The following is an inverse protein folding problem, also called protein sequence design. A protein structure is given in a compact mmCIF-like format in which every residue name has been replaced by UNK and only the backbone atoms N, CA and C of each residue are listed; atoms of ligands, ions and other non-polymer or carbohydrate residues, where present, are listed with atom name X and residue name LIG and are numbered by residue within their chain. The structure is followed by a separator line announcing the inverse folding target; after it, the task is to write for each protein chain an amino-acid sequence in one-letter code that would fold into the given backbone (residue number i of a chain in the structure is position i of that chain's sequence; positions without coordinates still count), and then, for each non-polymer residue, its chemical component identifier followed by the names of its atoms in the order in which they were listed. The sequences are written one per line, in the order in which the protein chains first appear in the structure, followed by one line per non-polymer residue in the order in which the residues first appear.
data_IF_773716672657
#
_entry.id   IF_773716672657
#
_cell.length_a   1.000
_cell.length_b   1.000
_cell.length_c   1.000
_cell.angle_alpha   90.00
_cell.angle_beta   90.00
_cell.angle_gamma   90.00
#
_symmetry.space_group_name_H-M   'P 1'
#
loop_
_entity.id
_entity.type
_entity.pdbx_description
1 polymer ?
#
# COMPACT_ATOMS: atom_id res chain seq x y z
N UNK A 1 16.21 -15.92 0.35
CA UNK A 1 14.87 -15.67 0.02
C UNK A 1 14.26 -15.23 1.26
N UNK A 2 14.16 -14.12 1.44
CA UNK A 2 13.19 -13.33 2.21
C UNK A 2 11.88 -13.58 1.93
N UNK A 3 11.37 -13.98 3.12
CA UNK A 3 9.93 -14.99 3.06
C UNK A 3 8.89 -13.62 3.05
N UNK A 4 7.73 -13.29 1.57
CA UNK A 4 6.77 -12.43 1.61
C UNK A 4 6.06 -12.22 2.81
N UNK A 5 5.90 -10.54 3.48
CA UNK A 5 5.44 -10.81 4.44
C UNK A 5 3.72 -11.05 4.59
N UNK A 6 3.41 -11.42 5.83
CA UNK A 6 1.95 -11.43 5.52
C UNK A 6 1.28 -10.71 5.65
N UNK A 7 0.40 -9.92 4.67
CA UNK A 7 -0.57 -8.97 4.28
C UNK A 7 -1.97 -9.20 5.14
N UNK A 8 -2.42 -7.98 5.53
CA UNK A 8 -4.16 -8.54 5.28
C UNK A 8 -4.56 -8.39 4.53
N UNK A 9 -6.05 -8.70 4.30
CA UNK A 9 -6.64 -8.47 3.04
C UNK A 9 -6.61 -6.86 2.23
N UNK A 10 -6.65 -5.76 3.60
CA UNK A 10 -7.15 -4.48 3.16
C UNK A 10 -6.05 -4.01 2.67
N UNK A 11 -4.77 -4.42 3.18
CA UNK A 11 -2.81 -3.69 2.70
C UNK A 11 -2.53 -4.82 1.22
N UNK A 12 -2.88 -5.78 0.65
CA UNK A 12 -2.97 -6.70 -0.22
C UNK A 12 -3.87 -5.75 -1.06
N UNK A 13 -5.43 -5.28 -0.92
CA UNK A 13 -5.96 -4.91 -1.83
C UNK A 13 -5.20 -3.28 -1.97
N UNK A 14 -4.86 -2.62 -1.50
CA UNK A 14 -4.02 -1.51 -1.70
C UNK A 14 -3.25 -1.80 -2.19
N UNK A 15 -1.99 -2.45 -2.37
CA UNK A 15 -0.71 -2.27 -2.85
C UNK A 15 -1.24 -2.73 -4.16
N UNK A 16 -1.84 -3.61 -4.23
CA UNK A 16 -1.83 -4.56 -5.76
C UNK A 16 -2.71 -3.73 -6.57
N UNK A 17 -3.83 -2.92 -6.01
CA UNK A 17 -4.34 -2.16 -6.62
C UNK A 17 -3.81 -0.97 -7.36
N UNK A 18 -2.91 -0.03 -6.35
CA UNK A 18 -1.45 0.61 -6.43
C UNK A 18 -0.88 0.42 -7.91
N UNK A 19 -0.66 -0.67 -8.21
CA UNK A 19 0.43 -1.16 -8.98
C UNK A 19 -0.07 -1.19 -10.25
N UNK A 20 -1.72 -1.07 -10.15
CA UNK A 20 -2.15 -1.13 -12.01
C UNK A 20 -2.18 0.35 -12.14
N UNK A 21 -1.89 1.32 -11.18
CA UNK A 21 -1.51 2.80 -11.93
C UNK A 21 -0.48 3.00 -12.40
N UNK A 22 -0.11 4.05 -13.32
CA UNK A 22 1.01 4.27 -13.83
C UNK A 22 1.53 5.49 -12.51
N UNK A 23 0.94 5.88 -12.06
CA UNK A 23 1.49 6.74 -11.13
C UNK A 23 1.83 5.77 -9.28
N UNK A 24 1.54 4.55 -9.25
CA UNK A 24 1.88 3.91 -8.25
C UNK A 24 1.01 4.62 -7.19
N UNK A 25 -0.14 5.21 -7.22
CA UNK A 25 -0.70 5.91 -6.05
C UNK A 25 -1.73 4.87 -5.46
N UNK A 26 -1.59 5.11 -4.37
CA UNK A 26 -2.31 3.85 -3.20
C UNK A 26 -3.76 4.69 -2.69
N UNK A 27 -4.84 3.81 -3.32
CA UNK A 27 -6.16 5.32 -3.49
C UNK A 27 -7.09 4.28 -2.81
N UNK A 28 -7.15 4.50 -1.01
CA UNK A 28 -8.19 3.54 -0.80
C UNK A 28 -9.87 3.82 -1.23
N UNK A 29 -10.41 2.53 -1.65
CA UNK A 29 -11.69 2.30 -2.24
C UNK A 29 -12.62 3.19 -1.16
N UNK A 30 -13.95 3.41 -1.66
CA UNK A 30 -14.63 4.24 -0.13
C UNK A 30 -15.25 3.48 0.64
N UNK A 31 -15.29 2.05 0.40
CA UNK A 31 -15.75 1.26 1.65
C UNK A 31 -14.96 1.30 2.39
N UNK A 32 -13.42 1.40 2.47
CA UNK A 32 -12.98 1.58 3.64
C UNK A 32 -12.68 2.67 4.23
N UNK A 33 -13.47 3.22 5.37
CA UNK A 33 -13.56 4.46 5.96
C UNK A 33 -13.46 5.15 7.46
N UNK A 34 -13.27 5.66 7.41
CA UNK A 34 -12.68 6.19 9.03
C UNK A 34 -11.75 5.38 9.62
N UNK A 35 -12.22 4.90 11.11
CA UNK A 35 -10.92 4.45 11.82
C UNK A 35 -10.36 3.14 10.86
N UNK A 36 -10.79 2.48 9.99
CA UNK A 36 -10.47 1.14 9.42
C UNK A 36 -8.95 1.80 8.26
N UNK A 37 -9.77 3.12 7.69
CA UNK A 37 -8.76 3.51 6.83
C UNK A 37 -7.16 4.26 7.05
N UNK A 38 -7.65 4.93 8.38
CA UNK A 38 -6.41 5.24 8.92
C UNK A 38 -5.95 4.51 9.57
N UNK A 39 -6.06 3.65 10.13
CA UNK A 39 -5.19 1.90 10.81
C UNK A 39 -4.32 1.56 9.53
N UNK A 40 -4.98 1.03 8.38
CA UNK A 40 -4.15 0.34 7.22
C UNK A 40 -3.21 1.38 6.79
N UNK A 41 -3.38 2.69 6.14
CA UNK A 41 -2.82 4.15 5.86
C UNK A 41 -1.34 3.60 7.14
N UNK A 42 -1.80 4.28 7.80
CA UNK A 42 -0.85 3.93 9.07
C UNK A 42 0.59 2.53 9.11
N UNK A 43 -0.81 1.72 9.34
CA UNK A 43 0.70 0.69 9.39
C UNK A 43 0.94 0.22 7.71
N UNK A 44 0.37 0.84 6.90
CA UNK A 44 1.28 0.81 5.41
C UNK A 44 2.70 1.79 5.70
N UNK A 45 2.43 2.64 5.94
CA UNK A 45 3.50 4.11 6.27
C UNK A 45 4.63 3.66 7.15
N UNK A 46 4.42 2.79 8.58
CA UNK A 46 4.67 2.37 9.24
C UNK A 46 6.15 1.29 8.93
N UNK A 47 5.61 0.74 7.95
CA UNK A 47 6.39 -0.30 7.34
C UNK A 47 6.89 0.18 6.29
N UNK A 48 6.80 1.14 5.75
CA UNK A 48 7.51 1.94 4.42
C UNK A 48 7.11 1.26 3.10
N UNK A 49 5.66 0.86 2.86
CA UNK A 49 5.65 0.22 1.96
C UNK A 49 4.84 1.70 0.80
N UNK A 50 4.42 2.49 1.57
CA UNK A 50 3.74 3.84 1.14
C UNK A 50 4.42 5.10 1.61
N UNK A 51 4.82 6.01 1.20
CA UNK A 51 5.19 7.27 1.23
C UNK A 51 4.26 7.96 1.10
N UNK A 52 4.44 9.44 1.47
CA UNK A 52 3.47 10.74 1.46
C UNK A 52 3.92 11.18 0.12
N UNK A 53 2.65 11.51 -0.57
CA UNK A 53 2.79 12.56 -1.91
C UNK A 53 1.95 13.90 -1.74
N UNK A 54 2.24 14.58 -2.93
CA UNK A 54 1.17 15.57 -2.86
C UNK A 54 -0.38 15.77 -2.96
N UNK A 55 -0.98 14.88 -3.81
CA UNK A 55 -2.26 14.49 -3.29
C UNK A 55 -2.47 13.48 -2.46
N UNK A 56 -1.63 12.87 -1.16
CA UNK A 56 -1.68 11.40 -0.71
C UNK A 56 -0.56 10.63 -0.42
N UNK A 57 -1.01 9.39 -0.78
CA UNK A 57 0.39 8.38 -0.84
C UNK A 57 0.34 7.61 -2.11
N UNK A 58 1.73 7.24 -2.76
CA UNK A 58 2.70 6.55 -3.36
C UNK A 58 3.06 5.08 -2.87
N UNK A 59 3.52 4.51 -3.99
CA UNK A 59 3.91 3.07 -3.56
C UNK A 59 5.93 3.33 -3.53
N UNK A 60 6.09 2.94 -2.77
CA UNK A 60 7.54 2.86 -2.51
C UNK A 60 7.95 1.47 -2.95
N UNK A 61 9.43 0.89 -3.42
CA UNK A 61 10.27 0.02 -4.24
C UNK A 61 9.91 -1.48 -2.73
N UNK A 62 9.92 -1.18 -1.82
CA UNK A 62 9.45 -1.95 -0.83
C UNK A 62 7.70 -2.67 -0.59
N UNK A 63 7.00 -1.29 -1.06
CA UNK A 63 5.72 -1.55 -1.34
C UNK A 63 5.77 -2.68 -2.44
N UNK A 64 6.41 -2.55 -3.70
CA UNK A 64 6.01 -3.24 -4.30
C UNK A 64 6.93 -4.64 -4.60
N UNK A 65 7.72 -5.02 -3.46
CA UNK A 65 8.35 -6.08 -3.05
C UNK A 65 7.71 -6.61 -1.81
N UNK A 66 6.98 -6.23 -1.08
CA UNK A 66 5.84 -7.16 -0.46
C UNK A 66 4.71 -7.46 -0.90
N UNK A 67 4.81 -7.47 -2.20
CA UNK A 67 3.06 -8.42 -2.94
C UNK A 67 4.13 -8.97 -4.14
N UNK A 68 6.01 -9.00 -3.88
CA UNK A 68 6.48 -10.17 -4.71
C UNK A 68 6.80 -8.99 -6.34
N UNK A 69 6.65 -8.02 -6.30
CA UNK A 69 6.61 -7.27 -7.62
C UNK A 69 8.16 -6.28 -7.60
N UNK A 70 8.88 -5.59 -8.53
CA UNK A 70 9.67 -4.84 -8.84
C UNK A 70 9.16 -3.94 -9.47
N UNK A 71 9.67 -2.56 -9.12
CA UNK A 71 9.19 -1.19 -9.94
C UNK A 71 9.21 -0.98 -11.01
#
# INVERSE_FOLDING_TARGET
MEALPKLSPAQALLLRTATRRADGRVIPPETLRGGARVKVLAALLQRGWIEPADDGHVMTDAGYAAIGLQR
#
